data_IF_842080998563
#
_entry.id   IF_842080998563
#
_cell.length_a   1.000
_cell.length_b   1.000
_cell.length_c   1.000
_cell.angle_alpha   90.00
_cell.angle_beta   90.00
_cell.angle_gamma   90.00
#
_symmetry.space_group_name_H-M   'P 1'
#
loop_
_entity.id
_entity.type
_entity.pdbx_description
1 polymer ?
#
# COMPACT_ATOMS: atom_id res chain seq x y z
N UNK A 1 -3.22 3.05 14.53
CA UNK A 1 -4.11 2.88 12.85
C UNK A 1 -2.73 3.89 12.29
N UNK A 2 -2.25 3.03 10.77
CA UNK A 2 -1.48 3.60 10.33
C UNK A 2 -1.50 3.93 8.73
N UNK A 3 -0.78 5.02 8.56
CA UNK A 3 -1.53 5.64 7.22
C UNK A 3 0.02 5.50 6.10
N UNK A 4 -0.55 5.24 4.90
CA UNK A 4 0.31 5.70 3.64
C UNK A 4 -0.14 6.48 2.67
N UNK A 5 0.03 7.98 2.15
CA UNK A 5 -0.37 8.76 1.22
C UNK A 5 -0.09 7.92 -0.20
N UNK A 6 -1.11 8.29 -0.78
CA UNK A 6 -0.49 8.48 -2.41
C UNK A 6 -0.30 9.48 -3.15
N UNK A 7 0.88 10.02 -3.25
CA UNK A 7 0.52 11.60 -3.75
C UNK A 7 1.61 11.43 -4.85
N UNK A 8 1.67 12.14 -5.80
CA UNK A 8 2.52 12.39 -6.91
C UNK A 8 3.12 11.02 -7.17
N UNK A 9 2.58 10.33 -7.90
CA UNK A 9 2.16 8.79 -8.31
C UNK A 9 3.60 8.08 -7.43
N UNK A 10 3.94 7.91 -5.95
CA UNK A 10 4.52 7.70 -4.79
C UNK A 10 3.93 7.14 -3.87
N UNK A 11 4.11 6.35 -3.33
CA UNK A 11 3.99 5.67 -1.82
C UNK A 11 4.70 6.44 -0.42
N UNK A 12 4.24 7.27 0.14
CA UNK A 12 4.37 7.91 1.19
C UNK A 12 4.16 7.70 2.91
N UNK A 13 5.14 6.96 3.52
CA UNK A 13 5.93 6.70 3.41
C UNK A 13 6.38 5.77 2.30
N UNK A 14 7.96 5.36 1.51
CA UNK A 14 7.35 4.61 0.61
C UNK A 14 8.31 3.14 1.54
N UNK A 15 8.30 3.35 3.02
CA UNK A 15 8.40 1.96 3.71
C UNK A 15 7.47 2.64 4.88
N UNK A 16 6.51 1.51 4.99
CA UNK A 16 5.97 1.22 6.03
C UNK A 16 6.28 0.06 7.38
N UNK A 17 6.82 0.68 8.89
CA UNK A 17 7.15 -0.61 9.41
C UNK A 17 5.78 -0.81 10.78
N UNK A 18 5.32 -1.92 10.77
CA UNK A 18 3.67 -2.47 11.12
C UNK A 18 3.89 -3.22 12.30
N UNK A 19 3.20 -4.02 13.14
CA UNK A 19 3.21 -5.32 13.86
C UNK A 19 1.87 -6.10 12.88
N UNK A 20 2.15 -7.70 13.10
CA UNK A 20 0.98 -8.00 13.03
C UNK A 20 -0.61 -7.97 14.10
N UNK A 21 -1.64 -7.67 13.11
CA UNK A 21 -2.86 -7.04 13.66
C UNK A 21 -2.95 -5.70 13.39
N UNK A 22 -1.90 -5.05 13.29
CA UNK A 22 -2.37 -3.68 13.01
C UNK A 22 -3.09 -3.28 11.65
N UNK A 23 -3.44 -2.01 12.17
CA UNK A 23 -4.07 -1.94 10.28
C UNK A 23 -3.61 -0.10 9.41
N UNK A 24 -3.54 -0.71 8.67
CA UNK A 24 -2.89 0.30 7.33
C UNK A 24 -4.25 0.66 6.61
N UNK A 25 -4.64 2.28 6.20
CA UNK A 25 -4.82 3.21 5.11
C UNK A 25 -4.26 3.56 4.21
N UNK A 26 -4.39 3.11 2.95
CA UNK A 26 -3.79 3.87 2.00
C UNK A 26 -4.50 4.99 1.96
N UNK A 27 -4.60 5.53 0.58
CA UNK A 27 -5.42 7.25 0.92
C UNK A 27 -4.90 7.79 -0.31
N UNK A 28 -5.19 8.01 -1.54
CA UNK A 28 -5.42 8.38 -2.70
C UNK A 28 -5.40 9.94 -2.82
N UNK A 29 -4.20 10.64 -2.67
CA UNK A 29 -4.87 12.06 -2.67
C UNK A 29 -4.44 12.45 -4.13
N UNK A 30 -3.69 11.64 -5.07
CA UNK A 30 -3.84 11.96 -6.66
C UNK A 30 -4.87 12.29 -7.32
N UNK A 31 -5.15 12.79 -8.53
CA UNK A 31 -6.33 12.70 -9.66
C UNK A 31 -6.79 11.81 -9.69
N UNK A 32 -5.65 10.66 -10.04
CA UNK A 32 -5.52 9.50 -10.89
C UNK A 32 -5.89 8.57 -10.09
N UNK A 33 -6.43 7.40 -10.42
CA UNK A 33 -6.82 5.95 -9.91
C UNK A 33 -5.32 5.23 -9.57
N UNK A 34 -5.11 4.41 -8.31
CA UNK A 34 -4.07 3.90 -7.94
C UNK A 34 -4.46 2.11 -7.35
N UNK A 35 -3.47 1.54 -7.11
CA UNK A 35 -3.88 0.43 -6.52
C UNK A 35 -2.61 -0.17 -5.36
N UNK A 36 -2.88 -0.64 -4.65
CA UNK A 36 -1.72 -1.39 -3.52
C UNK A 36 -1.78 -2.71 -3.60
N UNK A 37 -0.59 -3.17 -4.72
CA UNK A 37 -0.67 -4.93 -5.09
C UNK A 37 0.81 -5.61 -4.42
N UNK A 38 0.69 -6.64 -3.66
CA UNK A 38 1.78 -7.26 -3.20
C UNK A 38 2.31 -7.97 -4.56
N UNK A 39 3.83 -7.87 -4.46
CA UNK A 39 4.42 -8.73 -5.40
C UNK A 39 4.07 -10.13 -5.80
N UNK A 40 4.14 -11.03 -4.48
CA UNK A 40 4.06 -12.02 -4.19
C UNK A 40 2.25 -12.58 -4.16
N UNK A 41 1.35 -11.62 -4.28
CA UNK A 41 -0.53 -11.80 -4.35
C UNK A 41 -0.94 -12.12 -2.84
N UNK A 42 -0.13 -11.61 -1.91
CA UNK A 42 -0.61 -11.84 -0.69
C UNK A 42 -1.70 -10.97 -0.20
N UNK A 43 -1.91 -9.52 -1.15
CA UNK A 43 -2.86 -8.74 -0.98
C UNK A 43 -3.17 -7.47 -2.22
N UNK A 44 -4.23 -7.33 -2.44
CA UNK A 44 -4.53 -7.02 -3.51
C UNK A 44 -5.70 -5.73 -2.89
N UNK A 45 -5.48 -4.43 -3.26
CA UNK A 45 -6.46 -3.34 -2.92
C UNK A 45 -7.58 -3.39 -4.01
N UNK A 46 -7.33 -3.65 -5.01
CA UNK A 46 -8.50 -3.25 -6.22
C UNK A 46 -8.03 -2.03 -6.39
N UNK A 47 -8.68 -0.99 -7.25
CA UNK A 47 -8.49 0.31 -7.64
C UNK A 47 -9.06 1.19 -6.60
N UNK A 48 -7.89 2.17 -6.08
CA UNK A 48 -8.34 2.91 -4.97
C UNK A 48 -8.34 4.34 -5.79
N UNK A 49 -9.75 4.89 -6.44
CA UNK A 49 -9.89 6.10 -7.14
C UNK A 49 -9.36 7.66 -6.10
N UNK A 50 -9.64 8.37 -7.30
CA UNK A 50 -8.99 9.56 -7.07
C UNK A 50 -9.72 10.05 -5.57
N UNK A 51 -8.65 10.44 -3.78
CA UNK A 51 -9.44 11.14 -3.18
C UNK A 51 -10.32 9.55 -2.29
N UNK A 52 -10.40 8.30 -2.70
CA UNK A 52 -10.38 7.09 -2.15
C UNK A 52 -9.24 6.35 -0.77
N UNK A 53 -9.64 5.54 -0.60
CA UNK A 53 -9.02 4.74 0.54
C UNK A 53 -9.39 3.49 0.32
N UNK A 54 -8.44 2.36 0.79
CA UNK A 54 -8.08 0.95 1.17
C UNK A 54 -7.76 0.64 2.63
N UNK A 55 -8.34 -0.15 3.32
CA UNK A 55 -7.82 -0.26 4.33
C UNK A 55 -7.64 -2.00 4.80
N UNK A 56 -6.50 -2.28 5.48
CA UNK A 56 -6.16 -3.93 5.28
C UNK A 56 -5.62 -3.64 6.93
N UNK A 57 -6.15 -5.02 7.20
CA UNK A 57 -5.49 -5.17 8.49
C UNK A 57 -4.82 -6.48 8.57
N UNK A 58 -3.57 -6.11 8.55
CA UNK A 58 -2.10 -6.96 8.98
C UNK A 58 -2.65 -8.31 9.35
N UNK A 59 -2.74 -9.54 8.36
CA UNK A 59 -2.72 -11.14 8.28
C UNK A 59 -1.18 -12.08 8.23
N UNK A 60 -0.10 -10.77 7.63
CA UNK A 60 1.29 -11.28 7.70
C UNK A 60 1.81 -11.59 9.02
N UNK A 61 2.78 -12.63 8.80
CA UNK A 61 4.16 -12.67 9.44
C UNK A 61 5.13 -11.78 9.21
N UNK A 62 6.10 -11.94 10.65
CA UNK A 62 7.37 -10.85 10.25
C UNK A 62 7.84 -11.15 9.39
N UNK A 63 8.36 -10.08 8.33
CA UNK A 63 8.81 -10.30 7.38
C UNK A 63 8.87 -9.03 6.53
N UNK A 64 9.35 -8.97 5.21
CA UNK A 64 9.47 -7.60 4.47
C UNK A 64 8.47 -7.97 3.06
N UNK A 65 7.59 -7.27 2.78
CA UNK A 65 7.08 -7.61 1.56
C UNK A 65 7.04 -6.21 1.09
N UNK A 66 6.86 -6.25 -0.65
CA UNK A 66 7.23 -5.54 -1.24
C UNK A 66 5.75 -5.46 -2.12
N UNK A 67 5.76 -4.35 -2.59
CA UNK A 67 4.09 -4.02 -3.22
C UNK A 67 4.06 -3.13 -4.32
N UNK A 68 3.08 -2.91 -5.12
CA UNK A 68 3.27 -1.71 -6.06
C UNK A 68 2.13 -1.18 -6.59
N UNK A 69 1.98 -0.58 -7.85
CA UNK A 69 0.96 0.18 -8.12
C UNK A 69 0.85 -0.83 -9.43
N UNK A 70 -0.35 -1.79 -9.88
CA UNK A 70 -0.15 -2.35 -11.19
C UNK A 70 -0.73 -1.27 -12.21
N UNK A 71 -1.27 -0.36 -12.17
CA UNK A 71 -1.64 0.52 -13.36
C UNK A 71 0.12 1.34 -13.55
N UNK A 72 1.03 1.28 -12.47
CA UNK A 72 2.17 1.65 -13.15
C UNK A 72 3.17 0.82 -12.11
N UNK A 73 3.06 -0.04 -12.57
CA UNK A 73 4.21 -1.87 -11.81
C UNK A 73 6.09 -0.74 -12.06
N UNK A 74 6.37 -0.34 -12.98
CA UNK A 74 7.50 0.15 -13.03
C UNK A 74 8.04 1.19 -12.38
N UNK A 75 7.28 1.96 -11.61
CA UNK A 75 7.59 3.45 -10.89
C UNK A 75 7.21 3.38 -9.34
N UNK A 76 5.89 2.89 -9.79
CA UNK A 76 5.36 2.89 -7.97
C UNK A 76 5.18 1.77 -7.47
N UNK A 77 6.06 1.75 -6.53
CA UNK A 77 6.81 0.55 -5.57
C UNK A 77 6.73 0.72 -3.70
N UNK A 78 6.32 0.08 -3.11
CA UNK A 78 6.61 0.64 -1.74
C UNK A 78 6.74 -1.03 -1.01
N UNK A 79 7.58 -0.45 0.01
CA UNK A 79 7.44 -1.64 1.24
C UNK A 79 6.84 -1.86 2.54
N UNK A 80 6.04 -2.94 2.76
CA UNK A 80 5.62 -3.20 3.92
C UNK A 80 6.65 -4.01 4.84
N UNK A 81 7.03 -3.62 6.16
CA UNK A 81 8.10 -4.57 7.06
C UNK A 81 6.81 -4.56 8.32
N UNK A 82 6.75 -5.73 8.41
CA UNK A 82 6.25 -6.38 9.37
C UNK A 82 6.71 -7.35 10.66
N UNK A 83 7.09 -6.16 12.04
CA UNK A 83 7.51 -6.89 13.00
C UNK A 83 6.95 -7.91 14.09
#
# INVERSE_FOLDING_TARGET
MHQVLIKNSVYAPPTIIVKSGDTIQWINQDKVSHTTTSVKGLFNSGTIQSGGKWVYKINLKKGVYQYYCAIHPNKMKGTLTVE
#
